data_IF_732112037315
#
_entry.id   IF_732112037315
#
_cell.length_a   1.000
_cell.length_b   1.000
_cell.length_c   1.000
_cell.angle_alpha   90.00
_cell.angle_beta   90.00
_cell.angle_gamma   90.00
#
_symmetry.space_group_name_H-M   'P 1'
#
loop_
_entity.id
_entity.type
_entity.pdbx_description
1 polymer ?
#
# COMPACT_ATOMS: atom_id res chain seq x y z
N UNK A 1 -3.19 11.92 10.86
CA UNK A 1 -2.71 10.46 10.52
C UNK A 1 -2.98 10.26 8.86
N UNK A 2 -2.48 9.59 8.30
CA UNK A 2 -2.44 9.44 6.69
C UNK A 2 -2.18 7.98 6.47
N UNK A 3 -3.93 7.28 5.80
CA UNK A 3 -4.25 6.00 5.57
C UNK A 3 -3.33 5.38 3.82
N UNK A 4 -2.76 4.82 4.11
CA UNK A 4 -2.44 4.08 2.72
C UNK A 4 -3.06 2.79 2.30
N UNK A 5 -3.33 2.69 1.29
CA UNK A 5 -4.69 1.36 0.87
C UNK A 5 -4.41 1.17 -0.64
N UNK A 6 -4.98 -0.21 -0.52
CA UNK A 6 -4.73 -0.89 -2.26
C UNK A 6 -6.36 -0.92 -2.59
N UNK A 7 -6.59 -0.74 -4.08
CA UNK A 7 -8.05 -0.66 -4.69
C UNK A 7 -8.14 -1.32 -5.51
N UNK A 8 -8.38 -2.57 -6.40
CA UNK A 8 -8.27 -3.26 -7.51
C UNK A 8 -9.41 -2.17 -8.34
N UNK A 9 -9.85 -2.70 -9.96
CA UNK A 9 -10.21 -2.06 -10.69
C UNK A 9 -11.81 -2.28 -10.41
N UNK A 10 -12.42 -2.44 -9.43
CA UNK A 10 -14.05 -2.56 -8.90
C UNK A 10 -13.68 -1.54 -8.09
N UNK A 11 -13.12 -0.87 -7.68
CA UNK A 11 -13.09 0.82 -6.69
C UNK A 11 -13.95 0.31 -5.78
N UNK A 12 -13.93 -0.49 -4.43
CA UNK A 12 -15.02 -0.78 -3.54
C UNK A 12 -14.34 -0.09 -2.79
N UNK A 13 -13.46 -0.29 -2.36
CA UNK A 13 -12.43 0.35 -1.54
C UNK A 13 -12.09 1.72 -1.29
N UNK A 14 -11.59 2.32 -2.44
CA UNK A 14 -12.11 3.45 -3.03
C UNK A 14 -12.53 4.24 -2.30
N UNK A 15 -13.81 3.81 -2.64
CA UNK A 15 -15.36 4.36 -2.58
C UNK A 15 -15.87 4.48 -1.23
N UNK A 16 -15.33 3.76 -0.27
CA UNK A 16 -15.60 3.50 1.38
C UNK A 16 -14.55 4.51 1.84
N UNK A 17 -13.01 4.45 1.44
CA UNK A 17 -11.93 5.27 1.98
C UNK A 17 -12.56 6.69 1.70
N UNK A 18 -12.81 7.25 0.78
CA UNK A 18 -13.43 8.53 0.02
C UNK A 18 -14.45 9.19 1.12
N UNK A 19 -15.15 7.92 1.92
CA UNK A 19 -16.43 8.55 2.61
C UNK A 19 -15.66 8.80 3.79
N UNK A 20 -14.50 8.40 4.48
CA UNK A 20 -13.71 8.88 5.75
C UNK A 20 -13.41 9.81 5.66
N UNK A 21 -13.30 10.64 4.76
CA UNK A 21 -12.89 12.04 4.84
C UNK A 21 -11.27 12.39 5.76
N UNK A 22 -10.71 11.21 5.35
CA UNK A 22 -9.22 11.51 5.62
C UNK A 22 -7.93 10.99 5.01
N UNK A 23 -7.04 11.95 4.87
CA UNK A 23 -5.93 11.54 4.29
C UNK A 23 -5.71 10.75 3.81
N UNK A 24 -5.86 10.19 2.38
CA UNK A 24 -5.49 8.77 2.04
C UNK A 24 -4.50 8.68 0.81
N UNK A 25 -3.74 8.03 0.48
CA UNK A 25 -3.22 7.69 -0.67
C UNK A 25 -3.19 6.45 -1.03
N UNK A 26 -3.68 6.33 -2.78
CA UNK A 26 -4.11 4.54 -2.95
C UNK A 26 -2.81 4.17 -3.98
N UNK A 27 -2.21 2.69 -3.39
CA UNK A 27 -1.45 2.16 -4.27
C UNK A 27 -1.91 1.67 -5.45
N UNK A 28 -0.62 1.80 -6.40
CA UNK A 28 -1.05 2.00 -7.98
C UNK A 28 -1.34 0.70 -8.40
N UNK A 29 -2.52 0.48 -9.25
CA UNK A 29 -2.94 -0.91 -9.11
C UNK A 29 -1.85 -1.38 -10.69
N UNK A 30 -1.02 -0.81 -11.45
CA UNK A 30 -0.67 -1.59 -12.71
C UNK A 30 1.02 -0.78 -12.08
N UNK A 31 2.22 -1.86 -12.84
CA UNK A 31 3.26 -1.52 -12.54
C UNK A 31 4.14 -0.22 -13.43
N UNK A 32 3.32 -0.16 -14.43
CA UNK A 32 3.87 1.19 -15.16
C UNK A 32 3.20 2.37 -14.60
N UNK A 33 2.25 2.27 -13.82
CA UNK A 33 2.10 4.00 -12.77
C UNK A 33 3.23 3.72 -11.50
N UNK A 34 3.37 5.40 -11.29
CA UNK A 34 4.23 5.24 -10.54
C UNK A 34 3.78 4.82 -9.27
N UNK A 35 5.09 4.21 -8.60
CA UNK A 35 5.32 3.69 -7.64
C UNK A 35 5.09 4.78 -5.83
N UNK A 36 3.85 4.51 -4.92
CA UNK A 36 3.63 4.81 -4.05
C UNK A 36 4.65 4.91 -3.52
N UNK A 37 5.58 6.44 -3.06
CA UNK A 37 6.26 6.90 -1.92
C UNK A 37 5.86 7.17 -0.42
N UNK A 38 6.32 6.29 0.22
CA UNK A 38 5.24 6.03 1.88
C UNK A 38 6.58 6.25 2.89
N UNK A 39 6.76 7.22 3.16
CA UNK A 39 7.95 7.56 4.34
C UNK A 39 7.00 6.54 5.54
N UNK A 40 7.71 5.86 5.69
CA UNK A 40 7.35 5.00 6.80
C UNK A 40 8.00 5.72 8.17
N UNK A 41 7.31 5.69 9.50
CA UNK A 41 8.42 5.83 11.21
C UNK A 41 8.28 4.33 11.41
N UNK A 42 9.80 4.13 11.75
CA UNK A 42 9.58 2.69 12.16
C UNK A 42 8.89 1.73 12.69
N UNK A 43 7.46 2.35 13.79
CA UNK A 43 6.90 1.29 14.46
C UNK A 43 5.98 1.01 13.50
N UNK A 44 4.99 1.23 12.52
CA UNK A 44 4.36 -0.02 11.80
C UNK A 44 4.43 -0.88 11.05
N UNK A 45 4.78 -1.94 12.13
CA UNK A 45 4.49 -3.83 11.49
C UNK A 45 3.74 -4.02 10.46
N UNK A 46 2.84 -3.18 10.67
CA UNK A 46 1.42 -3.45 9.40
C UNK A 46 1.49 -3.32 8.08
N UNK A 47 1.88 -4.08 7.49
CA UNK A 47 1.86 -4.50 5.84
C UNK A 47 0.93 -5.50 5.50
N UNK A 48 -0.11 -5.02 5.14
CA UNK A 48 -1.33 -5.88 4.25
C UNK A 48 -0.72 -7.06 3.40
N UNK A 49 -1.54 -8.39 3.80
CA UNK A 49 -1.32 -9.31 3.23
C UNK A 49 -1.64 -9.17 1.16
N UNK A 50 -2.14 -8.55 0.66
CA UNK A 50 -1.96 -7.44 -0.44
C UNK A 50 -1.05 -7.20 -0.86
N UNK A 51 0.01 -6.07 0.13
CA UNK A 51 0.95 -6.06 -0.31
C UNK A 51 2.39 -6.55 -0.47
N UNK A 52 1.83 -8.35 -0.06
CA UNK A 52 3.21 -8.84 0.01
C UNK A 52 3.71 -9.60 -1.79
N UNK A 53 2.57 -8.98 -2.93
CA UNK A 53 3.25 -9.70 -3.82
C UNK A 53 4.54 -9.49 -4.64
N UNK A 54 5.23 -7.62 -4.21
CA UNK A 54 6.21 -7.30 -4.95
C UNK A 54 7.20 -6.55 -4.44
N UNK A 55 6.97 -6.61 -2.49
CA UNK A 55 7.95 -5.53 -2.10
C UNK A 55 8.60 -6.17 -1.02
N UNK A 56 8.99 -7.26 -0.70
CA UNK A 56 9.78 -8.28 -0.14
C UNK A 56 10.70 -8.69 -0.78
N UNK A 57 11.80 -7.50 -0.66
CA UNK A 57 13.45 -7.68 -0.45
C UNK A 57 13.64 -9.29 -0.62
N UNK A 58 14.27 -9.86 -1.27
CA UNK A 58 15.06 -10.76 -1.28
C UNK A 58 16.28 -11.25 0.20
N UNK A 59 15.29 -11.92 1.31
CA UNK A 59 16.14 -12.53 1.93
C UNK A 59 17.25 -12.78 1.86
N UNK A 60 18.61 -12.19 2.59
CA UNK A 60 19.67 -12.91 2.76
C UNK A 60 19.74 -14.14 3.03
N UNK A 61 20.20 -15.06 1.83
CA UNK A 61 20.47 -16.53 1.93
C UNK A 61 21.82 -16.34 2.93
N UNK A 62 21.86 -16.54 3.91
CA UNK A 62 22.99 -16.55 4.52
C UNK A 62 23.77 -18.14 3.73
N UNK A 63 25.11 -18.24 3.20
CA UNK A 63 25.87 -19.43 2.99
C UNK A 63 25.79 -19.99 4.19
#
# INVERSE_FOLDING_TARGET
MRLVYFSSASLNTHRFVRKLGLEAQRISLHSHEPALQVTHSPSCSWCPPMAVARWAVPFPMSR
#
